data_IF_656550366112
#
_entry.id   IF_656550366112
#
_cell.length_a   1.000
_cell.length_b   1.000
_cell.length_c   1.000
_cell.angle_alpha   90.00
_cell.angle_beta   90.00
_cell.angle_gamma   90.00
#
_symmetry.space_group_name_H-M   'P 1'
#
loop_
_entity.id
_entity.type
_entity.pdbx_description
1 polymer ?
#
# COMPACT_ATOMS: atom_id res chain seq x y z
N UNK A 1 9.38 14.41 -10.48
CA UNK A 1 10.15 13.98 -8.56
C UNK A 1 10.47 12.33 -9.03
N UNK A 2 11.32 11.99 -8.17
CA UNK A 2 11.68 10.49 -8.14
C UNK A 2 11.77 10.09 -6.90
N UNK A 3 11.07 8.80 -6.76
CA UNK A 3 11.19 8.08 -5.24
C UNK A 3 12.08 8.30 -4.82
N UNK A 4 11.74 8.24 -3.00
CA UNK A 4 12.92 8.52 -2.06
C UNK A 4 13.74 7.09 -2.55
N UNK A 5 13.61 5.87 -2.63
CA UNK A 5 13.47 4.94 -2.85
C UNK A 5 14.63 4.31 -3.74
N UNK A 6 14.60 5.11 -4.94
CA UNK A 6 14.97 5.09 -5.85
C UNK A 6 16.24 5.01 -6.42
N UNK A 7 16.86 6.10 -5.75
CA UNK A 7 18.39 5.54 -5.73
C UNK A 7 19.17 4.63 -5.07
N UNK A 8 18.68 3.67 -4.45
CA UNK A 8 19.09 2.78 -3.92
C UNK A 8 18.57 1.37 -4.29
N UNK A 9 17.78 1.47 -5.52
CA UNK A 9 17.48 0.72 -6.04
C UNK A 9 18.30 0.60 -7.18
N UNK A 10 19.06 2.05 -7.81
CA UNK A 10 19.86 2.43 -9.07
C UNK A 10 21.13 1.70 -8.47
N UNK A 11 21.69 2.15 -7.14
CA UNK A 11 23.02 1.35 -6.41
C UNK A 11 22.96 -0.04 -6.19
N UNK A 12 21.82 -1.05 -6.66
CA UNK A 12 21.82 -2.80 -6.98
C UNK A 12 21.31 -2.96 -8.30
N UNK A 13 21.64 -1.98 -8.94
CA UNK A 13 21.24 -2.23 -10.07
C UNK A 13 19.77 -2.97 -10.85
N UNK A 14 18.83 -2.26 -10.02
CA UNK A 14 17.67 -2.96 -10.32
C UNK A 14 16.79 -1.69 -10.71
N UNK A 15 16.33 -2.19 -11.95
CA UNK A 15 15.49 -1.53 -12.62
C UNK A 15 14.04 -1.75 -12.33
N UNK A 16 13.53 -0.31 -11.52
CA UNK A 16 11.95 -0.02 -11.14
C UNK A 16 11.16 -0.48 -12.28
N UNK A 17 10.02 -1.33 -12.14
CA UNK A 17 9.22 -1.08 -12.63
C UNK A 17 7.89 -0.30 -11.69
N UNK A 18 6.73 0.60 -12.05
CA UNK A 18 5.20 0.67 -11.98
C UNK A 18 4.13 0.49 -12.81
N UNK A 19 4.46 -0.80 -14.08
CA UNK A 19 3.60 -0.60 -14.49
C UNK A 19 2.98 0.18 -15.76
N UNK A 20 2.07 0.17 -16.29
CA UNK A 20 1.19 1.24 -17.31
C UNK A 20 0.27 1.55 -16.44
N UNK A 21 -0.48 2.87 -16.39
CA UNK A 21 -1.44 3.07 -16.07
C UNK A 21 -2.56 2.10 -16.77
N UNK A 22 -3.12 1.39 -15.60
CA UNK A 22 -4.84 1.12 -16.55
C UNK A 22 -4.28 -0.48 -16.04
N UNK A 23 -2.94 -1.39 -16.67
CA UNK A 23 -2.41 -2.35 -16.13
C UNK A 23 -2.58 -3.11 -14.74
N UNK A 24 -3.57 -3.47 -14.19
CA UNK A 24 -3.32 -4.25 -13.07
C UNK A 24 -2.59 -5.81 -12.84
N UNK A 25 -1.82 -5.95 -13.96
CA UNK A 25 -1.47 -7.33 -14.28
C UNK A 25 -0.11 -7.84 -13.81
N UNK A 26 0.85 -6.46 -13.75
CA UNK A 26 2.22 -6.25 -13.40
C UNK A 26 1.62 -6.47 -11.70
N UNK A 27 0.66 -5.85 -10.77
CA UNK A 27 0.72 -6.06 -9.50
C UNK A 27 -0.39 -7.05 -9.31
N UNK A 28 -0.77 -7.76 -9.96
CA UNK A 28 -2.19 -9.42 -9.56
C UNK A 28 -1.52 -10.27 -8.54
N UNK A 29 -0.38 -10.45 -9.13
CA UNK A 29 0.51 -11.55 -7.96
C UNK A 29 0.95 -10.74 -6.79
N UNK A 30 1.55 -9.75 -6.61
CA UNK A 30 1.55 -9.05 -5.34
C UNK A 30 0.03 -8.54 -4.15
N UNK A 31 -0.86 -8.48 -4.90
CA UNK A 31 -2.21 -7.96 -4.48
C UNK A 31 -2.61 -9.13 -3.39
N UNK A 32 -2.30 -10.34 -4.71
CA UNK A 32 -2.86 -12.04 -4.45
C UNK A 32 -2.19 -12.28 -2.91
N UNK A 33 -1.05 -12.11 -2.52
CA UNK A 33 -0.40 -12.40 -1.96
C UNK A 33 -0.45 -11.68 -0.43
N UNK A 34 -1.13 -10.14 -0.65
CA UNK A 34 -1.31 -9.11 0.10
C UNK A 34 -2.61 -9.69 0.70
N UNK A 35 -3.67 -9.88 -0.03
CA UNK A 35 -4.91 -10.19 0.52
C UNK A 35 -4.91 -11.81 1.27
N UNK A 36 -4.31 -12.71 1.00
CA UNK A 36 -3.82 -13.72 1.80
C UNK A 36 -3.60 -13.65 2.68
N UNK A 37 -2.36 -12.71 2.89
CA UNK A 37 -2.04 -12.40 3.95
C UNK A 37 -2.79 -11.72 5.14
N UNK A 38 -3.35 -10.80 4.54
CA UNK A 38 -4.39 -10.19 5.56
C UNK A 38 -5.48 -11.10 6.20
N UNK A 39 -5.97 -12.11 5.12
CA UNK A 39 -6.78 -12.86 5.79
C UNK A 39 -6.40 -13.81 6.85
N UNK A 40 -5.10 -13.97 6.53
CA UNK A 40 -4.31 -14.71 7.56
C UNK A 40 -4.58 -14.25 8.92
N UNK A 41 -4.07 -13.52 9.06
CA UNK A 41 -3.86 -12.22 9.91
C UNK A 41 -5.08 -11.90 10.75
N UNK A 42 -6.54 -11.55 9.97
CA UNK A 42 -7.62 -11.25 10.45
C UNK A 42 -8.24 -12.66 10.74
N UNK A 43 -8.25 -13.81 10.16
CA UNK A 43 -8.68 -15.25 11.12
C UNK A 43 -7.96 -15.62 11.89
N UNK A 44 -6.58 -15.48 12.08
CA UNK A 44 -5.82 -15.52 13.56
C UNK A 44 -6.01 -14.76 14.43
N UNK A 45 -6.40 -13.72 14.39
CA UNK A 45 -6.80 -12.48 14.83
C UNK A 45 -5.47 -12.02 15.66
N UNK A 46 -4.09 -12.30 14.85
CA UNK A 46 -2.89 -11.52 15.59
C UNK A 46 -2.84 -10.20 15.45
N UNK A 47 -3.76 -9.27 15.20
CA UNK A 47 -3.71 -8.18 15.46
C UNK A 47 -4.82 -8.20 16.67
N UNK A 48 -5.22 -9.00 17.41
CA UNK A 48 -6.03 -8.65 18.84
C UNK A 48 -5.57 -7.34 19.49
N UNK A 49 -4.31 -7.67 20.38
CA UNK A 49 -3.53 -6.54 21.01
C UNK A 49 -3.31 -5.28 20.33
N UNK A 50 -3.36 -4.60 19.37
CA UNK A 50 -3.60 -3.76 19.02
C UNK A 50 -4.45 -2.59 19.10
N UNK A 51 -5.76 -3.48 18.77
CA UNK A 51 -7.23 -2.96 18.84
C UNK A 51 -7.66 -2.99 17.11
N UNK A 52 -9.18 -3.37 17.09
CA UNK A 52 -9.94 -2.78 15.57
C UNK A 52 -9.97 -1.31 15.65
N UNK A 53 -9.43 -0.84 14.20
CA UNK A 53 -9.77 0.46 14.36
C UNK A 53 -11.35 0.13 12.91
N UNK A 54 -11.90 0.55 12.95
CA UNK A 54 -13.30 0.16 12.20
C UNK A 54 -13.15 1.02 10.83
N UNK A 55 -13.43 -0.07 10.15
CA UNK A 55 -13.08 1.03 8.53
C UNK A 55 -13.96 2.13 7.88
N UNK A 56 -15.02 2.25 9.11
CA UNK A 56 -15.75 3.88 8.88
C UNK A 56 -14.76 5.09 9.21
N UNK A 57 -14.12 4.69 10.70
CA UNK A 57 -13.14 6.28 11.08
C UNK A 57 -11.49 5.56 10.05
N UNK A 58 -11.43 4.53 9.72
CA UNK A 58 -9.99 4.57 8.94
C UNK A 58 -10.32 5.29 7.81
N UNK A 59 -11.12 5.28 6.73
CA UNK A 59 -11.58 5.88 5.42
C UNK A 59 -11.49 7.23 5.81
N UNK A 60 -12.85 7.99 6.95
CA UNK A 60 -12.40 9.29 7.31
C UNK A 60 -11.20 10.05 7.26
N UNK A 61 -10.40 8.90 8.25
CA UNK A 61 -9.09 9.45 8.20
C UNK A 61 -8.05 9.68 6.78
N UNK A 62 -8.07 8.63 5.51
CA UNK A 62 -7.83 8.87 4.31
C UNK A 62 -8.37 9.50 3.63
N UNK A 63 -9.63 9.79 3.72
CA UNK A 63 -10.05 11.45 2.77
C UNK A 63 -9.26 12.14 3.21
N UNK A 64 -9.26 12.57 4.49
CA UNK A 64 -8.75 13.51 5.46
C UNK A 64 -6.96 14.40 4.69
N UNK A 65 -6.32 12.74 4.91
CA UNK A 65 -4.97 12.92 4.32
C UNK A 65 -4.41 13.05 3.04
N UNK A 66 -5.45 12.58 2.14
CA UNK A 66 -5.54 12.79 0.95
C UNK A 66 -5.61 13.94 0.45
N UNK A 67 -6.94 14.65 0.90
CA UNK A 67 -7.46 15.65 0.33
C UNK A 67 -6.12 17.06 0.89
N UNK A 68 -5.10 16.88 1.85
CA UNK A 68 -3.96 17.87 2.69
C UNK A 68 -2.86 17.39 1.39
N UNK A 69 -2.77 16.42 1.32
CA UNK A 69 -1.71 15.76 0.01
C UNK A 69 -2.01 16.39 -1.30
N UNK A 70 -3.12 16.39 -1.75
CA UNK A 70 -3.77 17.06 -3.14
C UNK A 70 -3.68 18.58 -3.07
N UNK A 71 -4.06 19.47 -1.71
CA UNK A 71 -3.55 20.97 -1.81
C UNK A 71 -2.34 21.41 -1.70
N UNK A 72 -1.53 20.73 -1.58
CA UNK A 72 0.02 20.74 -1.38
C UNK A 72 1.04 20.53 -2.39
N UNK A 73 0.36 20.93 -3.75
CA UNK A 73 0.85 19.92 -4.92
C UNK A 73 1.02 21.59 -5.87
#
# INVERSE_FOLDING_TARGET
MAPRYAGRLAGLGIEPSVGSVGDSCDNARAETVGGLFRAEVIHRRLLAPIGNVPPAEAEMHSHTHVGDQALAA
#
